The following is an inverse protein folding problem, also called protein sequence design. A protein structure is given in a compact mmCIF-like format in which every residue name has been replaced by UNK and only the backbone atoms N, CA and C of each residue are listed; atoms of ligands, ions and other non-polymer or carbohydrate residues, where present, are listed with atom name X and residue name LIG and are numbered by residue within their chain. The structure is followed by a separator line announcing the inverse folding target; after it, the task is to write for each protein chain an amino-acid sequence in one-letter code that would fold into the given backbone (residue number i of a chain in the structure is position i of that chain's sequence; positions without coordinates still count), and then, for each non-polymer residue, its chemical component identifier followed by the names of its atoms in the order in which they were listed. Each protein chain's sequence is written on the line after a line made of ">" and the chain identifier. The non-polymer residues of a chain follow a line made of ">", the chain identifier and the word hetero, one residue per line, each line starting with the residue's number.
data_IF_598088995971
#
_entry.id   IF_598088995971
#
_cell.length_a   1.000
_cell.length_b   1.000
_cell.length_c   1.000
_cell.angle_alpha   90.00
_cell.angle_beta   90.00
_cell.angle_gamma   90.00
#
_symmetry.space_group_name_H-M   'P 1'
#
loop_
_entity.id
_entity.type
_entity.pdbx_description
1 polymer ?
#
# COMPACT_ATOMS: atom_id res chain seq x y z
N UNK A 1 18.88 -2.91 -8.70
CA UNK A 1 17.91 -2.65 -7.57
C UNK A 1 18.11 -4.10 -6.58
N UNK A 2 18.16 -3.46 -5.41
CA UNK A 2 18.97 -4.45 -4.42
C UNK A 2 17.88 -4.98 -3.71
N UNK A 3 18.09 -6.34 -3.66
CA UNK A 3 17.39 -7.63 -3.56
C UNK A 3 16.31 -7.48 -2.10
N UNK A 4 17.23 -6.13 -1.29
CA UNK A 4 16.35 -6.12 0.29
C UNK A 4 15.41 -5.00 -0.52
N UNK A 5 15.37 -3.97 -1.68
CA UNK A 5 14.32 -3.13 -2.12
C UNK A 5 13.06 -3.97 -2.43
N UNK A 6 13.40 -5.16 -3.55
CA UNK A 6 12.62 -5.89 -4.00
C UNK A 6 11.55 -6.52 -2.55
N UNK A 7 12.47 -7.10 -1.76
CA UNK A 7 11.99 -7.66 -0.99
C UNK A 7 11.00 -6.63 -0.52
N UNK A 8 11.24 -5.10 -0.24
CA UNK A 8 10.20 -4.48 0.35
C UNK A 8 9.43 -3.57 -0.22
N UNK A 9 9.31 -3.90 -1.68
CA UNK A 9 8.10 -3.14 -2.24
C UNK A 9 6.99 -4.64 -2.58
N UNK A 10 7.63 -6.31 -2.72
CA UNK A 10 6.92 -7.02 -2.62
C UNK A 10 6.14 -7.01 -1.08
N UNK A 11 6.40 -6.72 -0.24
CA UNK A 11 5.96 -6.61 1.19
C UNK A 11 4.91 -5.53 1.24
N UNK A 12 5.39 -4.09 0.69
CA UNK A 12 4.34 -3.08 -0.01
C UNK A 12 3.39 -3.71 -0.54
N UNK A 13 3.34 -4.30 -1.33
CA UNK A 13 2.43 -4.29 -2.40
C UNK A 13 1.65 -5.30 -2.25
N UNK A 14 2.26 -6.48 -0.92
CA UNK A 14 0.95 -7.29 -0.04
C UNK A 14 0.01 -6.39 0.72
N UNK A 15 0.78 -5.46 1.49
CA UNK A 15 0.21 -4.61 2.47
C UNK A 15 -0.65 -3.53 1.73
N UNK A 16 -0.71 -3.24 0.98
CA UNK A 16 -1.38 -2.47 -0.48
C UNK A 16 -2.94 -3.76 -0.52
N UNK A 17 -2.33 -4.41 -1.33
CA UNK A 17 -3.64 -5.47 -1.51
C UNK A 17 -4.84 -6.12 -0.29
N UNK A 18 -4.04 -6.10 0.91
CA UNK A 18 -4.81 -6.68 2.06
C UNK A 18 -5.28 -5.43 2.89
N UNK A 19 -4.90 -3.88 2.83
CA UNK A 19 -5.80 -3.04 2.63
C UNK A 19 -7.13 -2.35 1.76
N UNK A 20 -6.69 -3.07 0.48
CA UNK A 20 -8.02 -2.84 -0.24
C UNK A 20 -8.91 -3.97 -0.09
N UNK A 21 -7.93 -5.00 0.43
CA UNK A 21 -9.39 -6.02 0.42
C UNK A 21 -9.91 -5.95 2.00
N UNK A 22 -9.47 -5.63 3.22
CA UNK A 22 -10.17 -5.09 4.78
C UNK A 22 -11.19 -3.71 4.05
N UNK A 23 -10.38 -2.72 3.09
CA UNK A 23 -11.88 -1.63 3.14
C UNK A 23 -13.07 -2.72 2.27
N UNK A 24 -12.81 -3.40 1.07
CA UNK A 24 -13.95 -3.84 0.36
C UNK A 24 -15.14 -4.64 1.44
N UNK A 25 -14.10 -5.42 2.60
CA UNK A 25 -15.01 -6.39 3.21
C UNK A 25 -15.59 -5.69 4.01
N UNK A 26 -15.19 -4.44 4.68
CA UNK A 26 -16.14 -3.67 5.61
C UNK A 26 -16.88 -2.79 4.85
N UNK A 27 -16.73 -2.71 3.52
CA UNK A 27 -18.08 -2.28 2.76
C UNK A 27 -19.16 -3.84 2.69
N UNK A 28 -18.91 -4.80 1.97
CA UNK A 28 -19.70 -5.88 2.40
C UNK A 28 -20.25 -6.02 3.70
N UNK A 29 -19.66 -5.91 4.82
CA UNK A 29 -20.22 -6.05 6.38
C UNK A 29 -21.01 -5.18 6.76
N UNK A 30 -21.37 -3.82 6.47
CA UNK A 30 -22.57 -2.50 6.29
C UNK A 30 -21.42 -1.41 7.11
N UNK A 31 -19.69 -2.11 7.52
CA UNK A 31 -19.23 -1.99 8.85
C UNK A 31 -18.47 -0.07 8.26
N UNK A 32 -19.15 0.71 7.33
CA UNK A 32 -18.52 1.51 6.62
C UNK A 32 -18.43 3.07 8.05
N UNK A 33 -17.73 2.76 9.10
CA UNK A 33 -17.45 3.84 9.74
C UNK A 33 -15.69 4.10 9.69
N UNK A 34 -15.80 4.66 10.90
CA UNK A 34 -14.30 4.87 11.13
C UNK A 34 -12.89 4.06 10.53
N UNK A 35 -13.50 3.05 11.64
CA UNK A 35 -12.43 1.96 10.81
C UNK A 35 -12.16 1.89 9.28
N UNK A 36 -12.99 1.66 8.45
CA UNK A 36 -12.57 1.58 7.01
C UNK A 36 -11.98 3.10 6.55
N UNK A 37 -12.47 3.96 6.93
CA UNK A 37 -12.27 5.31 6.54
C UNK A 37 -10.58 5.21 6.69
N UNK A 38 -10.37 5.03 8.03
CA UNK A 38 -8.91 4.65 8.62
C UNK A 38 -7.99 3.70 7.29
N UNK A 39 -8.63 2.27 7.08
CA UNK A 39 -8.29 1.57 6.46
C UNK A 39 -7.72 2.17 4.97
N UNK A 40 -8.73 3.11 4.47
CA UNK A 40 -8.59 3.59 2.87
C UNK A 40 -7.45 4.35 2.77
N UNK A 41 -7.46 5.19 4.07
CA UNK A 41 -6.43 6.41 3.83
C UNK A 41 -4.71 6.08 4.57
N UNK A 42 -4.84 4.88 5.36
CA UNK A 42 -3.38 4.08 5.37
C UNK A 42 -3.07 3.37 4.17
N UNK A 43 -4.08 2.74 3.48
CA UNK A 43 -3.89 2.46 2.26
C UNK A 43 -3.05 3.14 1.13
N UNK A 44 -3.83 4.09 0.79
CA UNK A 44 -3.73 4.94 -0.22
C UNK A 44 -2.00 6.00 0.41
N UNK A 45 -1.98 6.34 1.86
CA UNK A 45 -0.46 6.50 1.87
C UNK A 45 0.86 5.36 2.40
N UNK A 46 0.51 4.35 2.52
CA UNK A 46 1.42 3.49 2.08
C UNK A 46 1.49 3.10 0.34
N UNK A 47 0.46 3.05 -0.16
CA UNK A 47 0.80 2.95 -1.96
C UNK A 47 1.55 4.45 -2.45
N UNK A 48 1.26 5.58 -2.08
CA UNK A 48 2.25 7.07 -2.02
C UNK A 48 3.51 6.21 -1.72
N UNK A 49 3.76 6.13 -0.62
CA UNK A 49 5.37 5.92 0.20
C UNK A 49 6.23 4.70 -0.91
N UNK A 50 5.18 3.80 -1.20
CA UNK A 50 6.15 2.44 -2.01
C UNK A 50 5.78 2.91 -3.63
N UNK A 51 5.42 3.91 -4.03
CA UNK A 51 5.45 4.42 -5.38
C UNK A 51 6.96 5.56 -4.69
N UNK A 52 7.12 6.47 -4.15
CA UNK A 52 7.93 7.21 -4.17
C UNK A 52 9.47 5.71 -4.12
N UNK A 53 9.61 5.03 -2.88
CA UNK A 53 10.60 4.35 -2.76
C UNK A 53 10.71 3.87 -4.33
N UNK A 54 9.73 3.20 -5.08
CA UNK A 54 9.84 2.51 -6.64
C UNK A 54 10.83 3.58 -7.45
N UNK A 55 10.00 4.89 -7.12
CA UNK A 55 10.80 5.85 -8.43
C UNK A 55 11.65 6.59 -8.25
N UNK A 56 12.83 6.21 -6.39
CA UNK A 56 13.70 6.99 -6.34
C UNK A 56 14.64 5.51 -6.94
N UNK A 57 14.29 4.50 -7.76
CA UNK A 57 15.02 4.05 -7.92
C UNK A 57 15.76 3.96 -9.46
N UNK A 58 14.84 5.06 -10.27
CA UNK A 58 14.83 5.42 -11.84
C UNK A 58 15.71 6.29 -11.67
N UNK A 59 15.67 7.05 -10.72
CA UNK A 59 16.55 8.31 -10.86
C UNK A 59 18.18 7.94 -10.27
N UNK A 60 18.53 6.98 -9.75
CA UNK A 60 20.21 6.62 -9.54
C UNK A 60 20.63 5.94 -11.03
N UNK A 61 19.47 5.65 -11.82
CA UNK A 61 19.71 4.87 -13.16
C UNK A 61 20.40 5.84 -14.56
N UNK A 62 19.86 6.98 -14.41
CA UNK A 62 20.14 8.09 -15.37
C UNK A 62 21.15 8.84 -14.79
#
# INVERSE_FOLDING_TARGET
>A
MSRTRQVILIFALVGILMGIFAASHNFQTGQVGWNTGFTIVQTVLGTILTVLVANDSQKDND
#
